data_IF_427003611643
#
_entry.id   IF_427003611643
#
_cell.length_a   1.000
_cell.length_b   1.000
_cell.length_c   1.000
_cell.angle_alpha   90.00
_cell.angle_beta   90.00
_cell.angle_gamma   90.00
#
_symmetry.space_group_name_H-M   'P 1'
#
loop_
_entity.id
_entity.type
_entity.pdbx_description
1 polymer ?
#
# COMPACT_ATOMS: atom_id res chain seq x y z
N UNK A 1 14.22 -11.07 2.57
CA UNK A 1 13.65 -10.05 2.13
C UNK A 1 12.13 -9.39 3.32
N UNK A 2 12.82 -7.91 3.27
CA UNK A 2 12.12 -6.94 4.37
C UNK A 2 11.06 -6.28 3.34
N UNK A 3 9.97 -6.01 4.05
CA UNK A 3 8.92 -5.32 2.92
C UNK A 3 8.79 -4.55 3.77
N UNK A 4 8.63 -2.87 3.05
CA UNK A 4 9.12 -1.72 3.28
C UNK A 4 7.71 -1.07 2.55
N UNK A 5 7.24 0.19 3.50
CA UNK A 5 6.22 1.23 2.63
C UNK A 5 6.77 2.68 2.39
N UNK A 6 7.04 2.29 0.57
CA UNK A 6 8.06 3.71 0.02
C UNK A 6 7.08 4.62 -0.76
N UNK A 7 6.76 6.06 -0.08
CA UNK A 7 6.27 6.97 -0.54
C UNK A 7 7.08 7.89 -0.48
N UNK A 8 7.04 9.10 -0.52
CA UNK A 8 7.18 10.53 -1.32
C UNK A 8 7.29 11.26 0.21
N UNK A 9 8.26 11.66 1.19
CA UNK A 9 8.40 12.44 2.90
C UNK A 9 7.12 13.23 2.52
N UNK A 10 6.86 14.20 1.88
CA UNK A 10 5.19 15.00 1.62
C UNK A 10 3.87 14.40 1.83
N UNK A 11 4.30 13.43 1.12
CA UNK A 11 2.73 12.76 1.41
C UNK A 11 2.09 13.80 -0.48
N UNK A 12 2.77 14.25 -1.29
CA UNK A 12 2.05 14.80 -1.99
C UNK A 12 1.33 13.99 -2.98
N UNK A 13 2.57 12.98 -3.27
CA UNK A 13 1.55 11.52 -4.36
C UNK A 13 0.66 10.94 -4.10
N UNK A 14 -0.02 10.61 -2.62
CA UNK A 14 -0.69 10.17 -2.18
C UNK A 14 -0.74 8.35 -2.31
N UNK A 15 0.15 7.84 -2.69
CA UNK A 15 0.49 6.21 -2.70
C UNK A 15 1.94 6.51 -2.34
N UNK A 16 1.49 5.21 -1.66
CA UNK A 16 2.31 4.06 -0.99
C UNK A 16 2.52 3.05 -1.84
N UNK A 17 4.07 2.52 -2.13
CA UNK A 17 4.19 0.55 -2.19
C UNK A 17 4.63 -0.38 -1.45
N UNK A 18 4.19 -0.72 -1.79
CA UNK A 18 5.08 -2.46 -0.66
C UNK A 18 5.95 -2.61 -1.47
N UNK A 19 7.39 -2.90 -1.19
CA UNK A 19 8.33 -3.26 -1.62
C UNK A 19 9.21 -3.90 -1.24
N UNK A 20 9.82 -5.17 -1.55
CA UNK A 20 10.42 -6.60 -0.58
C UNK A 20 11.95 -6.40 -0.98
N UNK A 21 12.76 -5.57 0.05
CA UNK A 21 14.17 -5.80 -0.35
C UNK A 21 15.32 -5.59 1.16
N UNK A 22 16.27 -6.05 0.78
CA UNK A 22 16.93 -6.59 2.17
C UNK A 22 17.24 -5.42 2.99
N UNK A 23 17.21 -4.48 2.50
CA UNK A 23 17.52 -2.71 3.15
C UNK A 23 16.82 -1.88 2.97
N UNK A 24 16.27 -0.54 3.88
CA UNK A 24 15.87 0.36 3.35
C UNK A 24 16.35 1.00 1.85
N UNK A 25 17.67 1.20 1.80
CA UNK A 25 17.64 1.82 0.72
C UNK A 25 17.43 1.32 -0.60
N UNK A 26 17.75 -0.18 -0.40
CA UNK A 26 17.36 -0.55 -1.93
C UNK A 26 15.55 -1.09 -1.70
N UNK A 27 14.70 -0.62 -1.44
CA UNK A 27 13.55 -0.35 -1.40
C UNK A 27 13.26 1.13 -2.13
N UNK A 28 13.83 2.14 -1.43
CA UNK A 28 13.87 3.31 -2.14
C UNK A 28 14.42 3.55 -3.24
N UNK A 29 15.66 2.45 -3.80
CA UNK A 29 15.72 2.45 -5.15
C UNK A 29 15.08 2.15 -6.06
N UNK A 30 14.34 0.47 -5.56
CA UNK A 30 13.61 0.12 -6.11
C UNK A 30 11.73 0.55 -6.87
N UNK A 31 11.70 1.06 -6.06
CA UNK A 31 10.49 2.28 -5.92
C UNK A 31 10.81 3.29 -6.88
N UNK A 32 12.23 4.00 -6.47
CA UNK A 32 12.30 5.06 -7.98
C UNK A 32 12.56 4.53 -9.55
N UNK A 33 12.75 3.03 -9.63
CA UNK A 33 13.23 2.71 -10.96
C UNK A 33 12.12 1.48 -11.49
N UNK A 34 11.30 1.20 -10.63
CA UNK A 34 10.35 0.38 -11.13
C UNK A 34 8.72 0.68 -10.80
N UNK A 35 8.76 1.17 -10.10
CA UNK A 35 7.34 1.96 -9.81
C UNK A 35 6.80 3.56 -10.23
N UNK A 36 5.72 3.09 -11.51
CA UNK A 36 5.02 3.89 -12.05
C UNK A 36 4.46 5.29 -11.66
N UNK A 37 4.72 5.89 -12.33
CA UNK A 37 3.68 7.53 -11.79
C UNK A 37 4.41 8.47 -11.03
N UNK A 38 3.50 8.89 -9.77
CA UNK A 38 4.18 9.70 -9.30
C UNK A 38 6.14 10.02 -8.92
N UNK A 39 6.53 8.70 -8.64
CA UNK A 39 7.79 8.69 -8.56
C UNK A 39 8.79 8.98 -9.42
N UNK A 40 8.31 9.24 -10.63
CA UNK A 40 9.24 9.44 -11.95
C UNK A 40 10.24 10.70 -11.91
N UNK A 41 9.82 11.86 -10.99
CA UNK A 41 10.22 12.97 -11.12
C UNK A 41 11.01 13.00 -9.09
N UNK A 42 10.73 12.16 -8.73
CA UNK A 42 11.34 12.54 -6.97
C UNK A 42 12.25 11.80 -7.36
N UNK A 43 13.12 12.67 -6.46
CA UNK A 43 14.94 11.82 -6.06
C UNK A 43 14.97 11.24 -5.15
N UNK A 44 15.68 10.68 -4.62
CA UNK A 44 16.12 9.90 -3.50
C UNK A 44 15.57 10.77 -2.27
N UNK A 45 16.04 11.86 -2.07
CA UNK A 45 16.14 12.63 -0.65
C UNK A 45 14.89 13.31 -0.70
N UNK A 46 13.46 12.86 -1.18
CA UNK A 46 12.31 13.22 -1.21
C UNK A 46 11.56 12.12 -0.93
N UNK A 47 12.13 10.85 -1.10
CA UNK A 47 11.71 9.94 -0.51
C UNK A 47 11.80 9.00 1.01
N UNK A 48 10.74 7.88 1.38
CA UNK A 48 10.92 7.59 2.61
C UNK A 48 10.40 6.02 2.40
N UNK A 49 10.91 5.29 3.06
CA UNK A 49 10.51 3.58 3.40
C UNK A 49 10.52 3.58 5.05
N UNK A 50 8.98 3.05 5.40
CA UNK A 50 9.02 2.62 6.34
C UNK A 50 9.25 1.08 6.51
N UNK A 51 9.23 0.32 7.56
CA UNK A 51 9.85 -0.94 7.44
C UNK A 51 7.96 -1.31 7.81
N UNK A 52 7.72 -2.45 7.49
CA UNK A 52 6.28 -3.10 7.63
C UNK A 52 6.57 -4.80 7.91
N UNK A 53 7.00 -4.81 9.10
CA UNK A 53 7.79 -6.20 9.40
C UNK A 53 5.94 -7.15 9.20
N UNK A 54 4.94 -7.00 9.21
CA UNK A 54 4.26 -7.71 9.41
C UNK A 54 3.58 -8.13 7.97
N UNK A 55 4.06 -7.86 7.19
CA UNK A 55 3.67 -8.03 5.74
C UNK A 55 5.48 -8.82 4.84
N UNK A 56 6.77 -8.88 5.59
CA UNK A 56 7.59 -9.86 5.24
C UNK A 56 7.23 -11.26 4.95
N UNK A 57 6.35 -12.43 5.59
CA UNK A 57 5.67 -13.54 5.53
C UNK A 57 5.29 -13.76 4.19
N UNK A 58 4.82 -12.79 3.35
CA UNK A 58 4.31 -12.96 2.32
C UNK A 58 5.00 -12.63 1.00
N UNK A 59 6.27 -12.32 1.36
CA UNK A 59 7.54 -12.07 0.02
C UNK A 59 7.75 -13.81 -0.04
N UNK A 60 7.49 -13.89 -1.74
CA UNK A 60 7.45 -15.08 -2.33
C UNK A 60 8.49 -15.44 -3.52
N UNK A 61 9.09 -13.91 -3.98
CA UNK A 61 10.06 -14.07 -5.14
C UNK A 61 9.50 -12.75 -5.49
N UNK A 62 9.03 -12.15 -5.66
CA UNK A 62 8.13 -10.91 -6.40
C UNK A 62 9.00 -9.70 -5.39
N UNK A 63 9.20 -8.36 -6.12
CA UNK A 63 9.49 -7.22 -5.38
C UNK A 63 8.84 -6.53 -5.02
N UNK A 64 7.28 -6.16 -4.99
CA UNK A 64 6.50 -5.79 -4.73
C UNK A 64 5.20 -6.18 -4.93
N UNK A 65 4.24 -5.39 -3.95
CA UNK A 65 3.06 -6.22 -3.48
C UNK A 65 1.68 -5.18 -4.77
N UNK A 66 0.92 -5.57 -5.44
CA UNK A 66 0.30 -5.15 -6.40
C UNK A 66 -1.70 -4.77 -5.79
N UNK A 67 -1.80 -3.93 -5.11
CA UNK A 67 -3.29 -3.34 -4.46
C UNK A 67 -4.32 -3.65 -5.79
N UNK A 68 -4.12 -4.29 -6.68
CA UNK A 68 -5.56 -4.76 -7.93
C UNK A 68 -4.83 -6.29 -7.83
N UNK A 69 -4.15 -6.95 -7.04
CA UNK A 69 -4.39 -7.81 -7.01
C UNK A 69 -5.19 -8.72 -5.24
N UNK A 70 -6.15 -9.45 -5.66
CA UNK A 70 -7.14 -9.44 -4.03
C UNK A 70 -6.32 -10.11 -3.23
N UNK A 71 -5.17 -11.05 -2.83
CA UNK A 71 -4.66 -11.58 -1.89
C UNK A 71 -3.68 -10.62 -1.20
N UNK A 72 -3.02 -9.57 -2.54
CA UNK A 72 -2.23 -8.53 -1.66
C UNK A 72 -2.83 -7.71 -0.93
N UNK A 73 -4.53 -7.35 -1.66
CA UNK A 73 -5.05 -6.11 -0.77
C UNK A 73 -5.24 -6.70 0.71
N UNK A 74 -5.79 -8.03 0.73
CA UNK A 74 -6.49 -8.88 1.85
C UNK A 74 -5.24 -8.35 2.75
N UNK A 75 -3.89 -9.05 2.24
CA UNK A 75 -2.35 -9.12 3.35
C UNK A 75 -2.53 -7.24 3.97
N UNK A 76 -2.29 -6.41 3.05
CA UNK A 76 -2.17 -4.96 3.10
C UNK A 76 -3.04 -4.46 3.68
N UNK A 77 -4.57 -4.35 4.19
CA UNK A 77 -5.34 -4.29 4.46
C UNK A 77 -5.12 -4.74 6.06
N UNK A 78 -4.71 -6.03 6.16
CA UNK A 78 -5.31 -6.79 6.78
C UNK A 78 -4.64 -6.69 8.16
N UNK A 79 -2.93 -6.85 7.52
CA UNK A 79 -1.49 -6.78 8.45
C UNK A 79 -1.27 -5.20 8.29
N UNK A 80 -1.30 -4.35 7.24
CA UNK A 80 -0.55 -3.14 7.45
C UNK A 80 -1.37 -2.25 7.48
N UNK A 81 -2.84 -2.51 7.79
CA UNK A 81 -4.01 -0.86 7.95
C UNK A 81 -3.92 0.10 6.53
N UNK A 82 -3.89 -0.84 5.64
CA UNK A 82 -4.08 -0.31 4.64
C UNK A 82 -5.51 -0.26 4.41
N UNK A 83 -5.93 1.20 3.57
CA UNK A 83 -7.30 1.59 2.97
C UNK A 83 -7.35 1.61 1.62
N UNK A 84 -8.49 2.07 0.92
CA UNK A 84 -8.23 2.46 -0.17
C UNK A 84 -8.11 3.83 -0.49
N UNK A 85 -7.90 4.41 -1.58
CA UNK A 85 -7.44 5.90 -1.39
C UNK A 85 -8.13 6.69 -1.11
N UNK A 86 -9.71 6.80 -1.33
CA UNK A 86 -10.96 7.30 -0.89
C UNK A 86 -11.37 8.09 -2.39
N UNK A 87 -10.74 7.98 -2.83
CA UNK A 87 -11.15 8.09 -4.99
C UNK A 87 -12.98 7.62 -4.43
N UNK A 88 -13.58 9.03 -5.06
CA UNK A 88 -15.21 9.12 -4.35
C UNK A 88 -15.87 8.65 -4.98
N UNK A 89 -15.75 7.47 -5.58
CA UNK A 89 -17.24 6.18 -6.68
C UNK A 89 -17.31 5.37 -5.85
N UNK A 90 -16.49 4.82 -5.11
CA UNK A 90 -16.56 3.32 -4.28
C UNK A 90 -17.77 3.09 -3.24
N UNK A 91 -18.79 3.01 -3.58
CA UNK A 91 -19.98 2.61 -2.87
C UNK A 91 -19.85 1.85 -1.87
N UNK A 92 -20.25 1.77 -1.20
CA UNK A 92 -20.66 1.08 0.65
C UNK A 92 -21.17 -0.43 -0.24
N UNK A 93 -21.83 -0.97 -1.39
CA UNK A 93 -22.28 -2.22 -1.70
C UNK A 93 -21.13 -2.36 -2.92
N UNK A 94 -19.86 -2.00 -3.67
CA UNK A 94 -18.73 -2.09 -3.54
C UNK A 94 -17.86 -2.95 -2.65
N UNK A 95 -17.60 -2.27 -1.55
CA UNK A 95 -16.90 -2.28 -0.95
C UNK A 95 -17.26 -3.71 0.05
N UNK A 96 -18.32 -3.89 0.20
CA UNK A 96 -19.01 -5.54 0.57
C UNK A 96 -18.45 -5.96 -0.27
N UNK A 97 -18.31 -6.44 -1.84
CA UNK A 97 -17.83 -7.50 -2.66
C UNK A 97 -16.37 -7.04 -2.19
N UNK A 98 -15.40 -6.28 -1.71
CA UNK A 98 -14.10 -6.54 -1.29
C UNK A 98 -13.58 -7.50 -0.90
N UNK A 99 -12.67 -8.45 -0.89
CA UNK A 99 -12.39 -9.54 0.00
C UNK A 99 -11.83 -9.05 1.17
N UNK A 100 -11.22 -7.62 1.25
CA UNK A 100 -10.52 -6.89 2.62
C UNK A 100 -11.74 -5.89 3.58
N UNK A 101 -12.45 -6.30 3.23
CA UNK A 101 -13.97 -5.61 3.72
C UNK A 101 -13.79 -5.40 4.95
N UNK A 102 -13.60 -7.29 5.68
CA UNK A 102 -13.48 -7.09 7.21
C UNK A 102 -12.56 -6.55 7.92
N UNK A 103 -11.48 -6.26 7.80
CA UNK A 103 -10.33 -5.30 7.76
C UNK A 103 -10.23 -3.64 7.83
N UNK A 104 -11.23 -3.10 6.90
CA UNK A 104 -11.23 -2.24 6.29
C UNK A 104 -11.58 -0.58 7.08
N UNK A 105 -10.85 -0.31 7.46
CA UNK A 105 -11.34 0.95 8.32
C UNK A 105 -12.00 1.84 7.51
N UNK A 106 -12.29 2.12 6.79
CA UNK A 106 -13.11 3.15 5.36
C UNK A 106 -14.38 2.18 5.47
N UNK A 107 -14.24 0.94 5.19
CA UNK A 107 -15.93 0.24 5.13
C UNK A 107 -16.14 0.19 6.22
N UNK A 108 -15.97 0.19 7.58
CA UNK A 108 -16.45 0.39 9.06
C UNK A 108 -16.58 1.89 9.11
N UNK A 109 -16.30 2.73 8.67
CA UNK A 109 -16.62 4.49 8.64
C UNK A 109 -17.84 4.48 7.95
N UNK A 110 -17.51 4.09 6.66
CA UNK A 110 -19.09 4.11 5.97
C UNK A 110 -20.02 3.36 6.31
N UNK A 111 -19.88 2.08 7.11
CA UNK A 111 -20.99 1.66 7.43
C UNK A 111 -21.62 2.66 8.91
N UNK A 112 -20.80 2.93 9.93
CA UNK A 112 -21.14 3.83 10.88
C UNK A 112 -21.60 5.01 10.31
N UNK A 113 -21.72 5.69 9.11
CA UNK A 113 -22.61 6.97 8.45
C UNK A 113 -23.65 6.45 7.69
N UNK A 114 -24.02 5.33 7.78
CA UNK A 114 -25.31 4.64 6.99
C UNK A 114 -26.21 4.29 8.54
N UNK A 115 -25.65 3.83 9.25
CA UNK A 115 -26.25 3.51 10.77
C UNK A 115 -26.25 4.08 12.02
#
# INVERSE_FOLDING_TARGET
MKAYSVSDRNGDCGYSYIVFAETRAKAIRYALDHCDGCFDYYQWTEMRALRKPTLDKYYNGRLEMDWCNMDDRVAMVKDANFECSGEDDVTVDECKLCPAHEWCGRYERLMSQIY
#
